data_IF_170038861800
#
_entry.id   IF_170038861800
#
_cell.length_a   1.000
_cell.length_b   1.000
_cell.length_c   1.000
_cell.angle_alpha   90.00
_cell.angle_beta   90.00
_cell.angle_gamma   90.00
#
_symmetry.space_group_name_H-M   'P 1'
#
loop_
_entity.id
_entity.type
_entity.pdbx_description
1 polymer ?
#
# COMPACT_ATOMS: atom_id res chain seq x y z
N UNK A 1 -15.92 -8.38 -55.99
CA UNK A 1 -16.07 -9.43 -56.52
C UNK A 1 -14.60 -10.35 -57.11
N UNK A 2 -14.08 -10.11 -57.99
CA UNK A 2 -12.94 -10.37 -59.38
C UNK A 2 -11.89 -10.24 -57.64
N UNK A 3 -11.38 -9.52 -57.15
CA UNK A 3 -10.20 -9.33 -55.99
C UNK A 3 -10.64 -10.27 -54.89
N UNK A 4 -12.39 -10.44 -54.87
CA UNK A 4 -12.61 -11.57 -53.57
C UNK A 4 -12.27 -12.89 -53.88
N UNK A 5 -12.57 -13.21 -54.83
CA UNK A 5 -12.22 -14.54 -55.40
C UNK A 5 -11.35 -14.96 -56.12
N UNK A 6 -10.32 -14.15 -56.09
CA UNK A 6 -8.44 -13.99 -56.67
C UNK A 6 -8.42 -14.40 -58.03
N UNK A 7 -9.94 -14.00 -58.45
CA UNK A 7 -10.18 -14.39 -60.24
C UNK A 7 -8.91 -13.31 -60.56
N UNK A 8 -8.25 -13.78 -62.09
CA UNK A 8 -7.55 -12.65 -62.88
C UNK A 8 -8.49 -13.00 -63.92
N UNK A 9 -9.41 -12.19 -64.24
CA UNK A 9 -10.20 -11.94 -65.51
C UNK A 9 -10.43 -10.94 -66.21
N UNK A 10 -9.66 -10.25 -67.38
CA UNK A 10 -9.36 -9.18 -68.09
C UNK A 10 -10.61 -8.59 -68.04
N UNK A 11 -10.47 -6.92 -68.02
CA UNK A 11 -11.78 -5.88 -68.13
C UNK A 11 -12.35 -5.90 -69.22
N UNK A 12 -13.44 -7.41 -69.64
CA UNK A 12 -14.21 -7.21 -70.93
C UNK A 12 -15.10 -5.93 -70.58
N UNK A 13 -14.89 -4.74 -71.85
CA UNK A 13 -15.58 -3.64 -72.23
C UNK A 13 -16.75 -4.21 -72.73
N UNK A 14 -18.34 -4.70 -72.48
CA UNK A 14 -18.92 -5.04 -73.48
C UNK A 14 -19.53 -3.19 -74.04
N UNK A 15 -18.67 -3.37 -75.80
CA UNK A 15 -19.20 -2.11 -76.10
C UNK A 15 -20.05 -2.96 -76.92
N UNK A 16 -22.02 -2.44 -76.83
CA UNK A 16 -23.34 -2.36 -77.42
C UNK A 16 -23.80 -3.61 -76.93
N UNK A 17 -23.92 -3.06 -75.18
CA UNK A 17 -25.50 -4.19 -74.71
C UNK A 17 -26.84 -3.08 -75.65
N UNK A 18 -27.27 -3.85 -76.39
CA UNK A 18 -28.72 -4.02 -76.06
C UNK A 18 -29.04 -3.18 -75.57
N UNK A 19 -30.38 -2.27 -75.35
CA UNK A 19 -31.44 -1.59 -74.38
C UNK A 19 -32.10 -2.46 -73.80
N UNK A 20 -31.89 -3.98 -73.75
CA UNK A 20 -32.68 -5.21 -73.05
C UNK A 20 -31.97 -5.07 -71.67
N UNK A 21 -32.06 -4.63 -70.70
CA UNK A 21 -31.10 -5.33 -69.22
C UNK A 21 -31.18 -6.72 -68.54
N UNK A 22 -30.85 -7.57 -69.75
CA UNK A 22 -31.15 -9.09 -69.16
C UNK A 22 -30.22 -9.69 -68.51
N UNK A 23 -28.99 -8.59 -68.56
CA UNK A 23 -27.52 -8.68 -67.59
C UNK A 23 -27.88 -8.34 -65.92
N UNK A 24 -28.62 -7.78 -65.73
CA UNK A 24 -29.43 -7.07 -65.09
C UNK A 24 -29.44 -8.40 -63.69
N UNK A 25 -30.32 -9.13 -64.10
CA UNK A 25 -31.12 -10.21 -63.31
C UNK A 25 -29.95 -11.00 -63.07
N UNK A 26 -29.20 -11.50 -63.91
CA UNK A 26 -27.64 -12.67 -63.42
C UNK A 26 -26.88 -11.73 -62.44
N UNK A 27 -26.42 -10.59 -62.61
CA UNK A 27 -25.76 -9.33 -61.91
C UNK A 27 -26.75 -9.74 -60.21
N UNK A 28 -27.62 -9.35 -60.46
CA UNK A 28 -28.54 -8.96 -58.74
C UNK A 28 -28.36 -10.63 -58.14
N UNK A 29 -28.79 -11.32 -59.17
CA UNK A 29 -28.67 -13.19 -58.45
C UNK A 29 -26.73 -13.08 -57.91
N UNK A 30 -25.81 -12.90 -58.77
CA UNK A 30 -24.25 -12.80 -58.36
C UNK A 30 -23.93 -12.22 -57.19
N UNK A 31 -25.01 -11.19 -56.81
CA UNK A 31 -25.05 -10.33 -55.12
C UNK A 31 -25.50 -10.89 -54.51
N UNK A 32 -26.52 -11.46 -54.79
CA UNK A 32 -27.26 -12.02 -53.59
C UNK A 32 -26.40 -13.09 -53.39
N UNK A 33 -26.05 -13.99 -53.81
CA UNK A 33 -25.19 -15.05 -53.34
C UNK A 33 -23.99 -14.88 -52.68
N UNK A 34 -23.20 -13.73 -53.14
CA UNK A 34 -21.84 -12.84 -52.75
C UNK A 34 -22.03 -12.56 -51.42
N UNK A 35 -23.23 -11.62 -51.39
CA UNK A 35 -23.88 -11.14 -49.77
C UNK A 35 -24.51 -12.33 -48.73
N UNK A 36 -24.58 -13.55 -49.41
CA UNK A 36 -24.81 -14.86 -48.86
C UNK A 36 -23.47 -15.52 -48.14
N UNK A 37 -22.77 -15.57 -49.37
CA UNK A 37 -21.34 -16.37 -49.06
C UNK A 37 -20.64 -14.91 -47.50
N UNK A 38 -21.17 -13.62 -47.57
CA UNK A 38 -20.55 -13.16 -46.66
C UNK A 38 -20.47 -13.12 -45.66
N UNK A 39 -22.38 -13.37 -45.17
CA UNK A 39 -22.62 -13.84 -43.91
C UNK A 39 -22.40 -15.31 -43.51
N UNK A 40 -21.44 -15.94 -43.70
CA UNK A 40 -21.00 -16.99 -43.49
C UNK A 40 -19.41 -16.56 -42.33
N UNK A 41 -19.41 -15.83 -42.69
CA UNK A 41 -17.67 -15.38 -42.56
C UNK A 41 -17.82 -14.72 -40.64
N UNK A 42 -17.11 -15.20 -39.95
CA UNK A 42 -16.86 -14.10 -38.50
C UNK A 42 -16.92 -12.87 -38.43
N UNK A 43 -16.76 -12.29 -37.68
CA UNK A 43 -16.86 -11.07 -37.13
C UNK A 43 -14.99 -10.77 -37.43
N UNK A 44 -14.30 -11.75 -36.71
CA UNK A 44 -12.83 -10.97 -37.32
C UNK A 44 -12.30 -11.46 -38.86
N UNK A 45 -12.94 -12.19 -39.49
CA UNK A 45 -12.92 -11.84 -40.87
C UNK A 45 -13.52 -10.45 -41.46
N UNK A 46 -14.54 -9.94 -41.27
CA UNK A 46 -15.45 -8.38 -41.17
C UNK A 46 -14.82 -7.33 -40.94
N UNK A 47 -13.70 -7.54 -39.68
CA UNK A 47 -13.02 -6.99 -39.33
C UNK A 47 -11.75 -7.01 -40.01
N UNK A 48 -11.00 -7.65 -40.40
CA UNK A 48 -9.77 -7.70 -41.05
C UNK A 48 -10.54 -6.60 -42.75
N UNK A 49 -11.35 -6.87 -43.09
CA UNK A 49 -11.77 -6.53 -44.45
C UNK A 49 -13.06 -5.38 -44.82
N UNK A 50 -12.87 -4.45 -43.23
CA UNK A 50 -13.83 -3.81 -43.41
C UNK A 50 -13.61 -2.65 -44.64
N UNK A 51 -12.70 -2.59 -44.87
CA UNK A 51 -12.38 -1.75 -46.59
C UNK A 51 -12.91 -1.86 -47.58
N UNK A 52 -12.79 -3.10 -47.95
CA UNK A 52 -13.49 -3.97 -48.75
C UNK A 52 -14.98 -3.88 -49.10
N UNK A 53 -15.56 -4.11 -47.59
CA UNK A 53 -16.72 -4.03 -47.53
C UNK A 53 -17.72 -2.52 -47.84
N UNK A 54 -16.19 -1.39 -47.17
CA UNK A 54 -16.80 0.02 -47.66
C UNK A 54 -16.53 -0.03 -49.44
N UNK A 55 -15.82 -0.09 -49.79
CA UNK A 55 -15.70 -0.19 -51.51
C UNK A 55 -16.98 -1.26 -51.94
N UNK A 56 -17.01 -1.91 -51.36
CA UNK A 56 -18.48 -2.76 -52.22
C UNK A 56 -19.51 -1.84 -52.10
N UNK A 57 -19.61 -1.84 -50.72
CA UNK A 57 -21.18 -1.07 -50.74
C UNK A 57 -21.08 0.53 -51.46
N UNK A 58 -20.25 1.00 -51.30
CA UNK A 58 -19.89 2.51 -51.85
C UNK A 58 -20.77 2.36 -53.43
N UNK A 59 -20.13 1.07 -54.32
CA UNK A 59 -20.76 0.69 -55.72
C UNK A 59 -22.19 0.38 -55.61
N UNK A 60 -22.52 -0.17 -54.63
CA UNK A 60 -23.76 -1.45 -55.03
C UNK A 60 -24.79 -0.36 -54.08
N UNK A 61 -24.46 0.70 -53.69
CA UNK A 61 -25.71 1.38 -52.84
C UNK A 61 -26.30 2.37 -53.18
N UNK A 62 -25.68 3.02 -54.41
CA UNK A 62 -26.65 4.10 -55.00
C UNK A 62 -27.32 3.69 -56.08
N UNK A 63 -27.07 2.03 -56.24
CA UNK A 63 -27.33 1.80 -57.59
C UNK A 63 -28.96 1.55 -57.52
N UNK A 64 -30.25 2.11 -57.95
CA UNK A 64 -31.30 2.31 -57.74
C UNK A 64 -32.19 0.31 -57.66
N UNK A 65 -31.13 -0.37 -58.54
CA UNK A 65 -31.52 -1.68 -59.04
C UNK A 65 -31.23 -2.54 -57.52
N UNK A 66 -30.38 -2.50 -57.18
CA UNK A 66 -29.91 -3.11 -55.61
C UNK A 66 -30.62 -2.50 -54.36
N UNK A 67 -31.27 -1.83 -54.89
CA UNK A 67 -32.62 -1.40 -53.80
C UNK A 67 -33.23 -2.44 -52.49
N UNK A 68 -33.00 -3.01 -53.37
CA UNK A 68 -34.31 -4.21 -52.77
C UNK A 68 -33.05 -5.48 -51.88
N UNK A 69 -32.37 -5.94 -52.45
CA UNK A 69 -31.22 -6.34 -52.19
C UNK A 69 -30.86 -6.25 -51.01
N UNK A 70 -30.19 -4.79 -50.46
CA UNK A 70 -29.06 -4.11 -49.93
C UNK A 70 -30.38 -4.10 -48.51
N UNK A 71 -31.06 -4.01 -48.82
CA UNK A 71 -32.56 -3.31 -47.86
C UNK A 71 -32.40 -4.62 -47.27
N UNK A 72 -32.74 -5.91 -47.99
CA UNK A 72 -33.09 -7.00 -47.66
C UNK A 72 -32.01 -8.16 -46.75
N UNK A 73 -30.98 -8.10 -47.29
CA UNK A 73 -30.08 -8.91 -46.58
C UNK A 73 -28.84 -7.88 -45.60
N UNK A 74 -28.37 -9.16 -44.73
CA UNK A 74 -27.60 -8.40 -44.06
C UNK A 74 -26.29 -8.28 -44.39
N UNK A 75 -25.78 -7.00 -44.46
CA UNK A 75 -24.67 -6.39 -45.57
C UNK A 75 -24.11 -5.02 -44.82
N UNK A 76 -24.87 -5.12 -43.81
CA UNK A 76 -23.79 -3.75 -42.67
C UNK A 76 -23.46 -4.26 -41.26
N UNK A 77 -21.95 -3.95 -41.15
CA UNK A 77 -21.42 -4.33 -39.80
C UNK A 77 -21.77 -2.79 -38.58
N UNK A 78 -22.14 -4.23 -37.86
CA UNK A 78 -22.55 -3.34 -36.80
C UNK A 78 -21.01 -3.16 -35.68
N UNK A 79 -20.96 -3.04 -34.72
CA UNK A 79 -19.35 -2.29 -33.89
C UNK A 79 -18.73 -3.63 -33.22
N UNK A 80 -19.97 -4.80 -33.59
CA UNK A 80 -19.43 -6.03 -32.90
C UNK A 80 -19.10 -6.90 -34.19
N UNK A 81 -19.04 -5.84 -35.67
CA UNK A 81 -18.18 -6.31 -36.69
C UNK A 81 -19.49 -7.88 -37.49
N UNK A 82 -20.52 -7.93 -36.71
CA UNK A 82 -21.20 -8.97 -37.38
C UNK A 82 -22.18 -7.86 -38.83
N UNK A 83 -23.03 -8.27 -39.22
CA UNK A 83 -23.10 -8.39 -40.67
C UNK A 83 -25.07 -8.29 -40.33
N UNK A 84 -25.35 -7.52 -40.45
CA UNK A 84 -26.93 -6.79 -39.83
C UNK A 84 -27.99 -6.31 -40.90
N UNK A 85 -28.83 -6.28 -41.37
CA UNK A 85 -29.97 -5.46 -42.29
C UNK A 85 -29.71 -4.36 -41.75
N UNK A 86 -30.10 -3.64 -42.84
CA UNK A 86 -30.12 -1.92 -42.53
C UNK A 86 -31.71 -1.79 -41.34
N UNK A 87 -32.45 -2.15 -41.71
CA UNK A 87 -33.69 -1.84 -41.10
C UNK A 87 -33.48 -2.43 -38.87
N UNK A 88 -32.26 -3.16 -38.88
CA UNK A 88 -31.70 -3.91 -37.23
C UNK A 88 -30.95 -2.84 -36.86
N UNK A 89 -30.45 -1.71 -37.49
CA UNK A 89 -29.16 -1.05 -37.31
C UNK A 89 -29.63 0.91 -37.02
N UNK A 90 -29.18 1.30 -36.14
CA UNK A 90 -29.40 2.94 -35.87
C UNK A 90 -27.99 3.09 -36.19
N UNK A 91 -27.84 4.79 -36.32
CA UNK A 91 -26.62 5.18 -36.08
C UNK A 91 -26.03 5.72 -35.17
N UNK A 92 -24.68 5.50 -34.47
CA UNK A 92 -24.44 6.29 -33.36
C UNK A 92 -23.78 7.60 -33.51
N UNK A 93 -24.70 8.52 -32.60
CA UNK A 93 -24.89 9.77 -32.13
C UNK A 93 -23.42 10.11 -31.66
N UNK A 94 -22.25 9.62 -31.40
CA UNK A 94 -20.96 9.51 -30.51
C UNK A 94 -21.23 9.37 -29.36
N UNK A 95 -21.85 8.36 -29.24
CA UNK A 95 -22.31 7.74 -28.09
C UNK A 95 -21.09 7.50 -26.96
N UNK A 96 -20.11 7.70 -25.52
CA UNK A 96 -19.21 7.46 -24.87
C UNK A 96 -18.92 6.05 -25.25
N UNK A 97 -17.63 5.51 -25.06
CA UNK A 97 -17.92 4.15 -25.20
C UNK A 97 -18.31 3.08 -23.59
N UNK A 98 -17.85 4.49 -22.21
CA UNK A 98 -18.07 4.39 -20.73
C UNK A 98 -19.71 4.03 -20.82
N UNK A 99 -20.34 4.72 -21.63
CA UNK A 99 -21.90 5.18 -21.70
C UNK A 99 -22.59 3.79 -22.61
N UNK A 100 -21.69 3.46 -23.06
CA UNK A 100 -22.03 1.85 -23.75
C UNK A 100 -22.19 0.72 -23.07
N UNK A 101 -21.08 0.83 -21.83
CA UNK A 101 -21.04 -0.55 -20.91
C UNK A 101 -21.68 -0.45 -19.91
N UNK A 102 -22.07 1.38 -19.69
CA UNK A 102 -23.28 1.47 -18.45
C UNK A 102 -24.26 0.81 -18.76
N UNK A 103 -25.10 1.24 -20.06
CA UNK A 103 -26.23 0.39 -20.88
C UNK A 103 -26.25 -1.46 -20.80
N UNK A 104 -25.18 -1.76 -21.32
CA UNK A 104 -25.11 -3.13 -21.28
C UNK A 104 -25.43 -3.70 -19.91
N UNK A 105 -24.82 -2.91 -18.63
CA UNK A 105 -24.57 -3.94 -17.75
C UNK A 105 -25.90 -3.25 -16.55
N UNK A 106 -26.32 -2.33 -16.83
CA UNK A 106 -27.62 -2.05 -16.74
C UNK A 106 -28.82 -2.76 -17.38
N UNK A 107 -29.12 -2.85 -18.48
CA UNK A 107 -29.93 -3.42 -19.29
C UNK A 107 -30.68 -4.80 -19.12
N UNK A 108 -29.75 -5.13 -19.06
CA UNK A 108 -29.57 -7.19 -18.78
C UNK A 108 -30.62 -7.73 -20.14
N UNK A 109 -30.37 -6.51 -21.52
CA UNK A 109 -31.36 -7.06 -22.52
C UNK A 109 -31.00 -7.58 -23.20
N UNK A 110 -31.50 -8.69 -24.02
CA UNK A 110 -31.28 -9.67 -25.32
C UNK A 110 -30.22 -9.55 -26.06
N UNK A 111 -30.35 -8.25 -26.37
CA UNK A 111 -29.31 -7.60 -27.40
C UNK A 111 -28.60 -6.34 -26.98
N UNK A 112 -27.31 -6.88 -27.19
CA UNK A 112 -26.14 -4.82 -26.40
C UNK A 112 -26.05 -4.21 -27.35
N UNK A 113 -26.08 -3.12 -26.63
CA UNK A 113 -26.21 -1.31 -27.36
C UNK A 113 -25.01 -1.46 -28.76
N UNK A 114 -24.02 -2.12 -28.94
CA UNK A 114 -23.35 -2.41 -29.88
C UNK A 114 -23.53 -3.48 -30.57
N UNK A 115 -24.55 -3.96 -30.42
CA UNK A 115 -25.34 -5.06 -31.29
C UNK A 115 -26.05 -4.42 -32.48
N UNK A 116 -26.59 -2.95 -32.15
CA UNK A 116 -27.78 -2.48 -32.74
C UNK A 116 -27.25 -1.09 -33.55
N UNK A 117 -25.64 -0.67 -32.87
CA UNK A 117 -25.21 0.78 -33.75
C UNK A 117 -24.33 0.34 -34.80
N UNK A 118 -24.83 0.87 -35.91
CA UNK A 118 -23.67 0.69 -37.25
C UNK A 118 -22.08 1.44 -36.94
N UNK A 119 -21.18 0.59 -37.50
CA UNK A 119 -19.85 0.69 -37.50
C UNK A 119 -20.09 1.92 -38.14
N UNK A 120 -18.90 3.33 -36.94
CA UNK A 120 -19.34 4.95 -37.90
C UNK A 120 -18.80 5.08 -39.09
N UNK A 121 -18.08 4.38 -40.03
CA UNK A 121 -17.08 4.06 -41.51
C UNK A 121 -18.59 4.30 -42.31
N UNK A 122 -19.72 3.46 -41.85
CA UNK A 122 -20.68 2.64 -42.45
C UNK A 122 -22.04 4.01 -42.12
N UNK A 123 -22.06 5.03 -41.41
CA UNK A 123 -23.00 5.42 -41.03
C UNK A 123 -24.02 6.00 -42.21
N UNK A 124 -23.00 6.77 -43.17
CA UNK A 124 -23.70 7.29 -44.75
C UNK A 124 -24.37 6.52 -44.93
N UNK A 125 -24.52 5.00 -45.01
CA UNK A 125 -25.49 4.46 -45.95
C UNK A 125 -26.91 3.85 -45.19
N UNK A 126 -27.03 5.02 -43.70
CA UNK A 126 -28.37 5.12 -43.08
C UNK A 126 -28.64 6.15 -43.45
N UNK A 127 -29.33 6.94 -43.92
CA UNK A 127 -29.21 8.22 -44.67
C UNK A 127 -30.74 8.84 -43.64
N UNK A 128 -31.73 7.46 -43.68
CA UNK A 128 -32.99 7.93 -43.11
C UNK A 128 -33.04 7.33 -41.59
N UNK A 129 -31.70 6.61 -40.69
CA UNK A 129 -31.52 5.87 -39.90
C UNK A 129 -32.05 6.73 -38.60
N UNK A 130 -32.70 6.12 -37.62
CA UNK A 130 -32.90 6.59 -36.24
C UNK A 130 -31.11 6.80 -36.13
N UNK A 131 -31.04 8.27 -34.97
CA UNK A 131 -30.01 8.39 -34.41
C UNK A 131 -29.85 8.08 -33.36
N UNK A 132 -29.21 7.46 -32.40
CA UNK A 132 -28.87 7.34 -30.72
C UNK A 132 -28.08 7.91 -30.21
N UNK A 133 -28.32 8.88 -29.56
CA UNK A 133 -27.95 10.10 -28.95
C UNK A 133 -27.81 9.75 -27.78
N UNK A 134 -26.32 10.35 -27.04
CA UNK A 134 -25.77 10.06 -25.24
C UNK A 134 -27.33 10.49 -24.45
N UNK A 135 -27.85 11.17 -24.77
CA UNK A 135 -29.07 11.66 -24.07
C UNK A 135 -29.97 10.60 -24.19
N UNK A 136 -30.39 10.04 -25.27
CA UNK A 136 -31.48 9.16 -25.54
C UNK A 136 -30.71 7.84 -24.67
N UNK A 137 -29.64 7.15 -24.76
CA UNK A 137 -29.20 6.21 -24.07
C UNK A 137 -29.69 6.52 -22.49
N UNK A 138 -28.79 7.63 -21.95
CA UNK A 138 -29.14 8.46 -20.47
C UNK A 138 -30.32 8.20 -19.94
N UNK A 139 -31.27 8.62 -20.77
CA UNK A 139 -32.38 8.41 -20.43
C UNK A 139 -33.24 7.29 -20.36
N UNK A 140 -32.95 6.25 -21.82
CA UNK A 140 -33.50 4.75 -21.14
C UNK A 140 -32.64 4.58 -19.82
N UNK A 141 -31.50 4.77 -19.57
CA UNK A 141 -30.74 4.15 -18.44
C UNK A 141 -31.92 4.60 -16.98
N UNK A 142 -32.12 6.12 -17.22
CA UNK A 142 -32.59 6.50 -15.84
C UNK A 142 -34.17 6.35 -15.98
N UNK A 143 -34.71 5.43 -17.21
CA UNK A 143 -36.14 4.73 -16.75
C UNK A 143 -36.31 3.40 -16.53
N UNK A 144 -34.85 2.87 -16.72
CA UNK A 144 -34.59 1.09 -16.42
C UNK A 144 -34.38 1.42 -14.55
N UNK A 145 -33.67 2.58 -14.70
CA UNK A 145 -33.04 2.54 -12.64
C UNK A 145 -34.59 3.12 -11.95
N UNK A 146 -35.73 3.81 -12.36
CA UNK A 146 -36.81 4.26 -11.95
C UNK A 146 -36.56 5.24 -10.44
N UNK A 147 -35.63 5.98 -10.62
CA UNK A 147 -35.09 6.87 -9.79
C UNK A 147 -36.15 7.25 -8.98
N UNK A 148 -37.53 7.99 -9.58
CA UNK A 148 -38.96 8.78 -9.64
C UNK A 148 -39.37 7.98 -8.63
N UNK A 149 -39.71 6.38 -8.38
CA UNK A 149 -40.67 6.13 -8.25
C UNK A 149 -39.94 4.81 -6.80
N UNK A 150 -38.58 5.09 -6.73
CA UNK A 150 -38.04 4.38 -5.75
C UNK A 150 -37.91 4.88 -4.45
N UNK A 151 -39.06 4.61 -3.44
CA UNK A 151 -39.17 4.79 -1.93
C UNK A 151 -37.90 5.37 -0.64
N UNK A 152 -36.75 4.02 -1.34
CA UNK A 152 -35.32 4.14 -0.46
C UNK A 152 -34.18 3.79 -1.12
N UNK A 153 -33.68 5.02 -1.82
CA UNK A 153 -32.43 4.53 -3.02
C UNK A 153 -31.80 3.72 -2.21
N UNK A 154 -31.55 2.88 -0.72
CA UNK A 154 -30.32 2.16 -0.39
C UNK A 154 -30.33 0.89 -0.41
N UNK A 155 -31.81 0.63 -0.70
CA UNK A 155 -32.43 -0.97 -0.95
C UNK A 155 -32.61 -1.24 -2.64
N UNK A 156 -32.03 -0.11 -3.61
CA UNK A 156 -31.95 -0.16 -4.80
C UNK A 156 -31.41 -1.35 -5.82
N UNK A 157 -31.48 -2.13 -5.98
CA UNK A 157 -30.75 -3.15 -6.59
C UNK A 157 -29.64 -2.79 -7.34
N UNK A 158 -29.29 -1.18 -8.48
CA UNK A 158 -28.57 -0.96 -9.33
C UNK A 158 -27.80 0.72 -8.04
N UNK A 159 -27.89 0.38 -6.93
CA UNK A 159 -27.30 1.78 -6.54
C UNK A 159 -25.73 1.71 -6.68
N UNK A 160 -25.00 0.80 -6.63
CA UNK A 160 -23.67 1.41 -7.40
C UNK A 160 -23.37 2.34 -8.69
N UNK A 161 -24.51 1.72 -9.34
CA UNK A 161 -24.39 2.18 -11.02
C UNK A 161 -24.90 3.73 -10.56
N UNK A 162 -25.65 4.21 -9.87
CA UNK A 162 -26.24 5.34 -9.55
C UNK A 162 -24.80 6.15 -8.94
N UNK A 163 -24.14 5.39 -7.97
CA UNK A 163 -23.06 5.95 -7.44
C UNK A 163 -22.21 6.58 -8.41
N UNK A 164 -22.16 5.48 -9.39
CA UNK A 164 -21.03 5.46 -10.39
C UNK A 164 -21.57 6.94 -11.36
N UNK A 165 -22.61 6.79 -11.64
CA UNK A 165 -23.44 7.90 -12.44
C UNK A 165 -22.63 9.30 -11.82
N UNK A 166 -23.10 9.49 -10.10
CA UNK A 166 -23.18 10.47 -9.60
C UNK A 166 -21.66 10.85 -9.30
N UNK A 167 -20.48 10.11 -8.95
CA UNK A 167 -19.49 10.65 -9.10
C UNK A 167 -18.89 10.51 -10.66
N UNK A 168 -19.01 10.22 -11.85
CA UNK A 168 -19.29 10.75 -13.27
C UNK A 168 -19.41 11.85 -13.59
N UNK A 169 -20.54 12.39 -13.09
CA UNK A 169 -20.96 13.69 -13.39
C UNK A 169 -20.75 14.93 -12.83
N UNK A 170 -19.83 14.35 -11.43
CA UNK A 170 -18.88 15.24 -11.20
C UNK A 170 -17.48 15.42 -11.52
N UNK A 171 -16.85 14.21 -11.91
CA UNK A 171 -15.69 14.09 -12.98
C UNK A 171 -15.57 14.62 -14.41
N UNK A 172 -16.62 14.60 -14.90
CA UNK A 172 -17.52 15.08 -16.41
C UNK A 172 -18.66 16.07 -16.29
N UNK A 173 -18.74 17.15 -16.54
CA UNK A 173 -20.41 17.96 -16.01
C UNK A 173 -21.08 17.55 -17.75
N UNK A 174 -20.06 17.28 -18.96
CA UNK A 174 -20.91 16.59 -20.20
C UNK A 174 -21.85 15.49 -19.55
N UNK A 175 -21.85 15.01 -18.58
CA UNK A 175 -22.90 13.53 -18.40
C UNK A 175 -23.88 14.22 -17.42
N UNK A 176 -24.06 14.85 -17.19
CA UNK A 176 -25.33 15.95 -16.68
C UNK A 176 -26.40 16.36 -17.47
N UNK A 177 -25.92 16.48 -19.15
CA UNK A 177 -27.09 15.97 -20.07
C UNK A 177 -27.46 14.99 -20.26
N UNK A 178 -27.02 13.65 -19.94
CA UNK A 178 -26.93 12.46 -20.35
C UNK A 178 -28.03 11.83 -19.46
N UNK A 179 -27.75 12.43 -17.60
CA UNK A 179 -28.60 11.93 -16.83
C UNK A 179 -29.37 13.30 -15.92
N UNK A 180 -30.21 13.76 -16.41
CA UNK A 180 -31.12 14.52 -15.96
C UNK A 180 -31.80 14.62 -14.82
N UNK A 181 -32.36 13.73 -14.42
CA UNK A 181 -32.97 12.92 -13.21
C UNK A 181 -32.31 12.99 -12.28
N UNK A 182 -31.03 12.20 -12.22
CA UNK A 182 -30.18 11.79 -11.48
C UNK A 182 -29.45 13.24 -11.13
N UNK A 183 -29.16 13.71 -11.97
CA UNK A 183 -28.24 15.43 -11.42
C UNK A 183 -29.41 16.52 -10.52
N UNK A 184 -30.56 16.11 -10.94
CA UNK A 184 -31.41 16.86 -10.04
C UNK A 184 -31.63 16.15 -8.54
N UNK A 185 -31.66 15.11 -8.76
CA UNK A 185 -31.66 14.09 -7.43
C UNK A 185 -30.33 14.11 -6.79
N UNK A 186 -29.24 14.38 -7.14
CA UNK A 186 -27.98 13.84 -6.70
C UNK A 186 -27.76 14.38 -4.97
N UNK A 187 -28.32 15.06 -4.60
CA UNK A 187 -27.82 15.72 -3.25
C UNK A 187 -29.16 15.04 -1.96
N UNK A 188 -30.40 14.95 -2.75
CA UNK A 188 -31.34 13.85 -2.10
C UNK A 188 -30.82 12.26 -1.96
N UNK A 189 -30.19 11.64 -2.78
CA UNK A 189 -29.58 10.53 -3.12
C UNK A 189 -28.68 10.28 -2.14
N UNK A 190 -27.21 11.28 -2.13
CA UNK A 190 -26.09 11.18 -1.07
C UNK A 190 -26.86 11.29 0.12
N UNK A 191 -27.62 12.44 0.76
CA UNK A 191 -28.54 12.47 1.82
C UNK A 191 -29.11 11.45 2.61
N UNK A 192 -29.80 10.70 1.22
CA UNK A 192 -30.83 9.52 2.56
C UNK A 192 -29.73 8.20 2.41
N UNK A 193 -28.61 8.34 1.45
CA UNK A 193 -27.32 7.36 1.98
C UNK A 193 -26.98 7.11 3.21
N UNK A 194 -26.96 8.31 4.07
CA UNK A 194 -26.85 8.81 5.59
C UNK A 194 -28.08 8.74 6.55
N UNK A 195 -28.72 7.05 6.15
CA UNK A 195 -29.88 6.73 6.98
C UNK A 195 -29.94 6.79 8.23
N UNK A 196 -28.84 6.17 8.53
CA UNK A 196 -28.83 6.19 10.28
C UNK A 196 -27.63 7.36 11.12
N UNK A 197 -28.22 8.01 12.03
CA UNK A 197 -27.69 9.39 13.06
C UNK A 197 -25.91 8.55 13.22
N UNK A 198 -25.77 7.36 13.26
CA UNK A 198 -24.12 6.60 13.56
C UNK A 198 -22.96 7.16 12.57
N UNK A 199 -23.95 6.75 11.13
CA UNK A 199 -23.02 6.92 10.29
C UNK A 199 -23.01 8.21 9.73
N UNK A 200 -23.91 9.24 10.11
CA UNK A 200 -24.11 10.53 9.98
C UNK A 200 -22.91 11.23 10.69
N UNK A 201 -23.05 11.22 12.09
CA UNK A 201 -21.66 11.70 12.84
C UNK A 201 -20.40 11.06 12.42
N UNK A 202 -20.33 9.97 12.00
CA UNK A 202 -18.87 9.40 11.52
C UNK A 202 -18.74 10.24 9.95
N UNK A 203 -19.76 10.57 8.99
CA UNK A 203 -19.07 11.43 8.10
C UNK A 203 -18.95 12.46 8.10
N UNK A 204 -19.89 12.80 9.56
CA UNK A 204 -19.87 14.88 9.60
C UNK A 204 -18.34 14.84 9.83
N UNK A 205 -17.73 13.86 11.15
CA UNK A 205 -16.20 13.86 11.38
C UNK A 205 -15.52 13.44 10.52
N UNK A 206 -15.54 13.01 9.35
CA UNK A 206 -14.76 13.06 8.46
C UNK A 206 -14.71 13.97 7.34
N UNK A 207 -15.88 14.86 7.03
CA UNK A 207 -15.81 15.96 6.37
C UNK A 207 -15.00 17.16 7.02
N UNK A 208 -15.23 16.77 8.02
CA UNK A 208 -14.40 18.06 8.68
C UNK A 208 -13.39 18.13 9.37
N UNK A 209 -12.44 16.61 9.27
CA UNK A 209 -11.27 16.72 8.43
C UNK A 209 -10.55 17.29 7.68
N UNK A 210 -9.02 18.10 7.81
CA UNK A 210 -7.90 18.62 6.91
C UNK A 210 -8.05 17.52 5.49
N UNK A 211 -7.78 18.93 5.04
CA UNK A 211 -7.44 18.01 3.27
C UNK A 211 -6.53 16.79 3.34
N UNK A 212 -5.44 16.92 4.29
CA UNK A 212 -4.03 15.43 3.95
C UNK A 212 -4.90 14.38 4.61
N UNK A 213 -6.11 14.48 5.78
CA UNK A 213 -6.47 13.69 6.87
C UNK A 213 -7.50 12.76 5.72
N UNK A 214 -8.00 13.64 4.77
CA UNK A 214 -9.31 13.04 4.34
C UNK A 214 -8.52 12.05 2.95
N UNK A 215 -7.55 13.03 2.18
CA UNK A 215 -6.82 12.23 1.35
C UNK A 215 -6.33 10.92 1.64
N UNK A 216 -5.58 10.84 2.72
CA UNK A 216 -5.38 9.40 3.57
C UNK A 216 -6.57 8.54 4.07
N UNK A 217 -7.58 8.57 4.32
CA UNK A 217 -8.79 8.23 3.79
C UNK A 217 -9.20 7.85 3.03
N UNK A 218 -9.33 8.21 2.12
CA UNK A 218 -9.43 8.15 0.96
C UNK A 218 -8.67 7.31 -0.06
N UNK A 219 -7.26 6.85 0.15
CA UNK A 219 -6.04 6.13 0.32
C UNK A 219 -6.50 4.69 0.69
N UNK A 220 -6.49 4.48 2.09
CA UNK A 220 -7.46 3.88 2.58
C UNK A 220 -8.57 2.83 2.16
N UNK A 221 -9.33 3.68 1.94
CA UNK A 221 -10.56 2.89 1.56
C UNK A 221 -10.81 2.35 0.05
N UNK A 222 -9.63 2.21 -0.61
CA UNK A 222 -9.51 2.02 -1.99
C UNK A 222 -8.59 0.62 -1.67
N UNK A 223 -8.36 0.28 -0.68
CA UNK A 223 -7.22 -1.18 -0.27
C UNK A 223 -8.67 -2.09 0.52
N UNK A 224 -8.60 -3.54 -0.04
CA UNK A 224 -9.09 -4.95 -0.17
C UNK A 224 -9.16 -4.91 1.42
N UNK A 225 -7.94 -4.36 2.17
CA UNK A 225 -7.64 -4.98 3.31
C UNK A 225 -7.61 -4.27 4.57
N UNK A 226 -8.82 -3.00 4.16
CA UNK A 226 -9.16 -2.03 4.75
C UNK A 226 -9.44 -2.54 6.59
N UNK A 227 -9.81 -3.09 6.87
CA UNK A 227 -10.32 -3.59 8.21
C UNK A 227 -9.04 -4.20 8.90
N UNK A 228 -8.01 -5.25 8.26
CA UNK A 228 -7.06 -5.68 9.07
C UNK A 228 -5.54 -4.68 9.08
N UNK A 229 -5.68 -3.64 8.01
CA UNK A 229 -4.54 -2.48 8.60
C UNK A 229 -5.27 -1.77 9.57
N UNK A 230 -6.31 -1.54 9.63
CA UNK A 230 -6.53 -0.24 10.61
C UNK A 230 -6.35 -1.40 12.14
N UNK A 231 -6.68 -2.23 12.32
CA UNK A 231 -6.36 -3.60 13.53
C UNK A 231 -4.90 -3.69 13.78
N UNK A 232 -4.04 -3.68 12.49
CA UNK A 232 -2.70 -4.06 12.78
C UNK A 232 -1.95 -2.88 13.24
N UNK A 233 -2.45 -1.53 12.65
CA UNK A 233 -1.87 -0.11 13.11
C UNK A 233 -2.59 0.11 14.20
N UNK A 234 -3.66 -0.27 15.31
CA UNK A 234 -4.12 0.61 16.26
C UNK A 234 -2.85 -1.12 17.06
N UNK A 235 -2.90 -1.70 17.09
CA UNK A 235 -2.25 -2.76 18.23
C UNK A 235 -0.77 -2.42 17.77
N UNK A 236 0.08 -2.17 16.83
CA UNK A 236 0.92 -1.64 17.10
C UNK A 236 1.71 -0.33 16.97
N UNK A 237 0.67 0.46 17.32
CA UNK A 237 0.84 1.89 17.63
C UNK A 237 0.73 1.57 19.36
N UNK A 238 -0.42 0.97 19.99
CA UNK A 238 -0.79 0.60 20.47
C UNK A 238 1.01 -0.36 21.62
N UNK A 239 1.33 -1.45 20.90
CA UNK A 239 2.43 -1.60 20.94
C UNK A 239 4.06 -0.67 21.72
N UNK A 240 3.92 -0.01 20.49
CA UNK A 240 4.85 1.35 20.65
C UNK A 240 4.64 2.33 21.69
N UNK A 241 3.41 2.69 22.23
CA UNK A 241 3.48 3.36 23.00
C UNK A 241 4.05 2.75 24.60
N UNK A 242 3.67 1.61 24.37
CA UNK A 242 3.86 0.77 25.83
C UNK A 242 5.36 0.52 26.16
N UNK A 243 6.21 0.01 24.54
CA UNK A 243 7.28 0.16 24.33
C UNK A 243 8.36 1.63 24.63
N UNK A 244 7.77 2.35 24.74
CA UNK A 244 8.71 4.14 24.28
C UNK A 244 8.49 4.19 26.41
N UNK A 245 7.18 4.06 26.56
CA UNK A 245 6.57 4.45 28.28
C UNK A 245 8.30 2.70 29.03
N UNK A 246 7.98 1.76 28.86
CA UNK A 246 8.92 1.09 29.16
C UNK A 246 10.35 1.09 29.42
N UNK A 247 10.98 1.72 27.99
CA UNK A 247 12.32 2.65 27.71
C UNK A 247 12.59 3.69 28.66
N UNK A 248 11.91 5.04 28.43
CA UNK A 248 11.72 5.72 29.41
C UNK A 248 11.80 5.40 31.11
N UNK A 249 10.66 4.71 31.40
CA UNK A 249 11.06 3.85 32.86
C UNK A 249 12.70 3.05 33.19
N UNK A 250 12.45 2.35 32.32
CA UNK A 250 13.76 1.11 32.18
C UNK A 250 15.34 2.53 32.73
N UNK A 251 15.31 3.63 31.34
CA UNK A 251 16.19 4.62 31.92
C UNK A 251 16.50 4.88 33.43
N UNK A 252 15.49 5.81 33.37
CA UNK A 252 15.38 6.53 34.88
C UNK A 252 15.42 5.78 36.19
N UNK A 253 15.30 4.14 36.23
CA UNK A 253 15.27 3.61 36.98
C UNK A 253 17.08 2.86 37.20
N UNK A 254 17.47 2.82 35.88
CA UNK A 254 18.66 2.53 35.65
C UNK A 254 19.95 3.56 36.48
N UNK A 255 19.46 4.66 35.95
CA UNK A 255 20.06 5.99 36.21
C UNK A 255 20.27 6.05 38.18
N UNK A 256 19.43 5.14 38.82
CA UNK A 256 18.83 5.49 39.81
C UNK A 256 19.71 4.37 40.63
N UNK A 257 19.61 2.95 40.23
CA UNK A 257 20.48 2.12 40.60
C UNK A 257 21.91 2.26 40.35
N UNK A 258 22.61 2.84 39.52
CA UNK A 258 23.83 3.47 39.13
C UNK A 258 24.42 4.52 40.43
N UNK A 259 23.45 5.31 41.02
CA UNK A 259 23.42 6.23 41.63
C UNK A 259 23.34 5.89 42.97
N UNK A 260 23.24 4.55 43.20
CA UNK A 260 22.70 3.92 44.85
C UNK A 260 24.14 3.21 45.02
N UNK A 261 24.43 2.21 43.46
CA UNK A 261 25.98 1.85 43.95
C UNK A 261 27.23 2.64 44.20
N UNK A 262 27.19 3.70 43.88
CA UNK A 262 28.10 4.76 43.63
C UNK A 262 28.26 5.12 45.08
N UNK A 263 26.96 6.05 45.70
CA UNK A 263 26.67 6.53 46.99
C UNK A 263 27.38 5.07 48.12
N UNK A 264 27.24 4.16 47.75
CA UNK A 264 27.43 3.16 48.90
C UNK A 264 29.12 2.44 48.67
N UNK A 265 29.47 2.78 46.99
CA UNK A 265 30.80 2.65 47.31
C UNK A 265 31.59 3.78 47.45
N UNK A 266 31.26 4.87 47.32
CA UNK A 266 31.76 6.14 47.99
C UNK A 266 31.76 6.33 49.55
N UNK A 267 30.77 5.66 50.27
CA UNK A 267 30.34 5.33 51.38
C UNK A 267 31.57 4.94 52.05
N UNK A 268 31.52 3.30 51.73
CA UNK A 268 32.80 2.53 51.84
C UNK A 268 34.44 2.80 52.42
N UNK A 269 34.57 3.91 51.00
CA UNK A 269 35.53 4.50 50.48
C UNK A 269 35.78 6.34 51.54
N UNK A 270 34.98 6.83 52.18
CA UNK A 270 35.39 7.78 52.38
C UNK A 270 36.48 8.11 53.45
N UNK A 271 36.94 7.05 54.39
CA UNK A 271 37.59 7.73 55.26
C UNK A 271 39.81 7.32 54.34
N UNK A 272 39.34 7.20 53.08
CA UNK A 272 40.45 7.17 52.54
C UNK A 272 40.94 8.03 51.28
N UNK A 273 39.75 9.37 51.51
CA UNK A 273 39.91 10.43 50.49
C UNK A 273 39.83 10.48 49.29
N UNK A 274 39.03 9.00 48.79
CA UNK A 274 38.92 8.79 47.41
C UNK A 274 37.42 8.90 47.06
N UNK A 275 37.17 9.68 45.99
CA UNK A 275 35.92 10.28 45.05
C UNK A 275 35.78 9.34 44.81
N UNK A 276 34.11 8.79 44.13
CA UNK A 276 33.48 8.18 43.15
C UNK A 276 32.42 9.14 42.07
N UNK A 277 33.10 9.26 41.57
CA UNK A 277 32.46 10.81 40.75
C UNK A 277 31.63 10.16 38.85
N UNK A 278 30.85 10.81 38.75
CA UNK A 278 30.19 11.24 37.13
C UNK A 278 31.24 11.62 36.23
N UNK A 279 31.39 11.30 35.15
CA UNK A 279 32.01 11.38 34.16
C UNK A 279 31.29 12.22 32.89
N UNK A 280 30.63 13.11 32.35
CA UNK A 280 29.87 13.44 30.88
C UNK A 280 30.38 12.64 30.39
N UNK A 281 29.21 11.56 29.60
CA UNK A 281 30.15 11.35 27.94
C UNK A 281 30.54 9.85 28.62
N UNK A 282 31.03 9.63 29.88
CA UNK A 282 31.93 8.70 30.07
C UNK A 282 31.83 7.02 30.80
N UNK A 283 32.57 6.69 31.61
CA UNK A 283 31.60 5.20 32.37
C UNK A 283 30.67 5.81 33.49
N UNK A 284 30.00 5.20 34.06
CA UNK A 284 28.96 5.21 35.04
C UNK A 284 29.66 6.54 36.30
N UNK A 285 30.55 5.19 37.30
CA UNK A 285 31.47 5.84 38.11
C UNK A 285 33.07 5.62 37.76
N UNK A 286 33.67 6.84 38.25
CA UNK A 286 35.64 7.00 38.15
C UNK A 286 35.41 6.87 39.45
N UNK A 287 36.40 6.34 40.19
CA UNK A 287 36.87 6.21 41.66
C UNK A 287 38.13 6.75 41.26
N UNK A 288 38.78 7.99 42.02
CA UNK A 288 39.70 8.51 42.30
C UNK A 288 40.20 9.02 43.54
N UNK A 289 41.85 8.85 43.38
CA UNK A 289 42.79 9.29 44.57
C UNK A 289 43.31 9.92 44.66
N UNK A 290 43.64 11.68 45.34
CA UNK A 290 44.66 12.22 44.77
C UNK A 290 44.51 12.98 43.51
N UNK A 291 43.63 12.76 42.54
CA UNK A 291 43.32 13.33 41.36
C UNK A 291 43.72 12.61 40.10
N UNK A 292 44.00 11.21 40.43
CA UNK A 292 44.00 10.12 39.73
C UNK A 292 43.37 9.00 39.54
N UNK A 293 43.10 8.52 38.47
CA UNK A 293 42.02 7.41 37.88
C UNK A 293 42.15 6.05 38.77
N UNK A 294 42.04 5.75 39.37
CA UNK A 294 42.19 4.19 39.86
C UNK A 294 41.53 3.04 39.03
N UNK A 295 40.39 3.38 39.13
CA UNK A 295 39.37 3.01 38.35
C UNK A 295 38.25 3.21 37.84
N UNK A 296 37.56 2.15 36.98
CA UNK A 296 36.34 2.50 36.11
C UNK A 296 35.41 1.76 36.39
N UNK A 297 34.03 2.14 36.98
CA UNK A 297 33.32 1.22 36.51
C UNK A 297 31.77 1.66 35.47
N UNK A 298 31.60 0.37 34.98
CA UNK A 298 30.44 0.78 34.33
C UNK A 298 29.03 -0.26 35.04
N UNK A 299 27.58 0.44 35.42
CA UNK A 299 26.76 0.02 36.08
C UNK A 299 25.60 -0.40 34.58
N UNK A 300 25.05 -1.79 35.19
CA UNK A 300 24.16 -2.10 33.64
C UNK A 300 23.30 -3.26 34.95
N UNK A 301 21.75 -2.86 34.40
CA UNK A 301 20.70 -3.44 35.52
C UNK A 301 20.09 -4.34 34.63
N UNK A 302 19.65 -5.37 34.79
CA UNK A 302 18.76 -6.40 33.86
C UNK A 302 17.87 -6.40 34.14
N UNK A 303 16.37 -6.60 33.80
CA UNK A 303 15.10 -6.29 33.83
C UNK A 303 14.44 -7.49 33.32
N UNK A 304 15.03 -8.41 32.79
CA UNK A 304 14.14 -9.36 31.67
C UNK A 304 15.27 -10.78 31.44
N UNK A 305 14.42 -11.86 32.29
CA UNK A 305 15.85 -13.20 32.16
C UNK A 305 15.88 -13.74 30.71
N UNK A 306 14.95 -13.02 29.78
CA UNK A 306 15.39 -13.10 28.43
C UNK A 306 16.42 -12.43 28.02
N UNK A 307 16.40 -10.94 28.28
CA UNK A 307 18.08 -10.30 27.92
C UNK A 307 19.37 -10.92 28.27
N UNK A 308 20.63 -10.26 27.54
CA UNK A 308 21.16 -10.11 27.86
C UNK A 308 21.85 -9.16 28.65
N UNK A 309 23.21 -8.88 29.01
CA UNK A 309 23.57 -7.78 29.51
C UNK A 309 24.73 -6.86 28.33
N UNK A 310 24.08 -6.35 27.74
CA UNK A 310 24.83 -5.76 26.04
C UNK A 310 25.85 -4.55 26.95
N UNK A 311 27.25 -4.73 26.39
CA UNK A 311 28.02 -3.19 26.37
C UNK A 311 28.34 -2.82 25.14
N UNK A 312 27.94 -1.25 24.60
CA UNK A 312 28.16 -0.70 23.70
C UNK A 312 29.84 -0.71 22.68
N UNK A 313 30.01 -0.36 21.99
CA UNK A 313 31.63 -0.41 21.27
C UNK A 313 32.28 0.72 22.00
N UNK A 314 31.67 1.53 22.51
CA UNK A 314 32.78 2.87 23.22
C UNK A 314 32.90 2.12 24.79
N UNK A 315 31.97 0.90 25.11
CA UNK A 315 32.31 0.30 26.21
C UNK A 315 33.16 -0.46 26.36
N UNK A 316 33.22 -0.89 25.11
CA UNK A 316 34.14 -2.36 25.18
C UNK A 316 35.48 -2.35 24.99
N UNK A 317 35.36 -0.79 23.84
CA UNK A 317 37.01 -0.45 23.72
C UNK A 317 37.80 0.28 25.16
N UNK A 318 36.61 1.21 25.97
CA UNK A 318 37.34 1.39 27.45
C UNK A 318 37.92 0.71 27.95
N UNK A 319 37.04 -0.65 28.15
CA UNK A 319 37.30 -1.89 28.89
C UNK A 319 38.56 -2.97 28.54
N UNK A 320 38.80 -2.83 27.59
CA UNK A 320 40.16 -3.28 26.82
C UNK A 320 40.86 -2.62 26.93
N UNK A 321 41.23 -1.20 26.89
CA UNK A 321 42.00 0.35 27.08
C UNK A 321 42.75 0.12 28.17
N UNK A 322 41.67 0.24 29.51
CA UNK A 322 42.07 0.26 30.98
C UNK A 322 41.43 -1.22 31.93
N UNK A 323 42.00 -2.29 31.01
CA UNK A 323 41.43 -3.58 31.23
C UNK A 323 42.25 -4.00 32.89
N UNK A 324 42.77 -3.33 33.29
CA UNK A 324 43.47 -3.58 35.06
C UNK A 324 42.86 -2.99 35.57
N UNK A 325 42.43 -2.02 35.22
CA UNK A 325 41.36 -1.33 35.98
C UNK A 325 39.86 -0.58 35.88
N UNK A 326 39.45 -1.40 35.14
CA UNK A 326 37.70 -1.58 34.65
C UNK A 326 36.89 -2.85 34.86
N UNK A 327 35.56 -2.20 35.68
CA UNK A 327 34.92 -3.25 35.95
C UNK A 327 33.66 -3.21 35.44
N UNK A 328 32.55 -4.16 35.32
CA UNK A 328 31.52 -4.11 34.59
C UNK A 328 30.55 -4.47 35.75
N UNK A 329 29.61 -3.80 36.68
CA UNK A 329 28.89 -4.33 37.15
C UNK A 329 27.27 -4.44 37.02
N UNK A 330 27.13 -5.37 37.21
CA UNK A 330 25.70 -5.93 36.74
C UNK A 330 24.65 -6.07 38.37
N UNK A 331 23.66 -5.75 38.03
CA UNK A 331 22.45 -5.92 39.26
C UNK A 331 21.60 -6.62 38.38
N UNK A 332 20.89 -7.87 39.11
CA UNK A 332 20.10 -8.78 38.31
C UNK A 332 18.53 -8.27 38.75
N UNK A 333 18.07 -7.81 38.30
CA UNK A 333 16.54 -7.68 38.39
C UNK A 333 15.32 -7.93 37.87
N UNK A 334 15.65 -9.29 37.33
CA UNK A 334 14.71 -9.91 35.93
C UNK A 334 13.58 -10.86 37.01
N UNK A 335 13.99 -11.01 38.24
CA UNK A 335 12.78 -11.38 39.16
C UNK A 335 12.37 -10.63 40.17
N UNK A 336 12.94 -9.51 40.85
CA UNK A 336 13.08 -8.26 41.39
C UNK A 336 11.72 -7.55 41.60
N UNK A 337 10.54 -7.90 42.43
CA UNK A 337 9.28 -7.46 42.57
C UNK A 337 8.27 -7.59 41.76
N UNK A 338 8.40 -8.95 40.59
CA UNK A 338 7.74 -9.32 39.73
C UNK A 338 6.08 -9.35 40.12
N UNK A 339 5.59 -8.52 39.53
CA UNK A 339 3.65 -8.62 39.01
C UNK A 339 3.51 -7.69 40.47
N UNK A 340 4.18 -7.22 41.15
CA UNK A 340 3.78 -5.82 42.65
C UNK A 340 4.39 -4.25 41.35
N UNK A 341 2.96 -3.91 42.09
CA UNK A 341 3.27 -2.08 41.20
C UNK A 341 4.51 -1.41 41.58
N UNK A 342 5.31 -1.78 42.81
CA UNK A 342 6.55 -0.89 43.32
C UNK A 342 7.64 -1.56 42.83
N UNK A 343 7.35 -2.93 41.48
CA UNK A 343 8.95 -3.56 40.98
C UNK A 343 10.02 -2.71 40.40
N UNK A 344 9.38 -1.79 40.54
CA UNK A 344 10.03 -0.24 40.18
C UNK A 344 10.84 0.65 41.47
N UNK A 345 10.58 0.87 41.99
CA UNK A 345 10.80 1.13 43.26
C UNK A 345 11.80 0.39 43.99
N UNK A 346 12.92 1.14 43.65
CA UNK A 346 14.44 0.39 44.46
C UNK A 346 14.59 1.97 45.09
N UNK A 347 14.59 1.40 46.76
CA UNK A 347 15.25 2.90 47.58
C UNK A 347 15.89 2.99 48.30
N UNK A 348 16.54 1.72 48.89
CA UNK A 348 17.56 1.24 49.30
C UNK A 348 18.28 0.27 48.47
N UNK A 349 19.69 0.53 48.86
CA UNK A 349 20.64 -0.58 48.04
C UNK A 349 20.56 -2.00 48.86
N UNK A 350 20.46 -1.47 49.91
CA UNK A 350 20.49 -2.94 51.05
C UNK A 350 19.38 -4.19 50.39
N UNK A 351 18.39 -3.42 49.36
CA UNK A 351 17.73 -4.56 48.99
C UNK A 351 18.16 -5.64 47.79
N UNK A 352 18.99 -4.74 46.84
CA UNK A 352 19.74 -4.96 45.80
C UNK A 352 21.14 -5.37 45.73
N UNK A 353 22.01 -5.10 47.01
CA UNK A 353 23.21 -5.64 47.56
C UNK A 353 23.44 -6.94 46.66
N UNK A 354 22.84 -8.42 47.30
CA UNK A 354 22.77 -9.66 46.64
C UNK A 354 22.35 -9.83 45.79
N UNK A 355 22.42 -8.50 44.54
CA UNK A 355 21.50 -9.39 43.16
C UNK A 355 23.04 -8.34 42.08
N UNK A 356 24.02 -7.92 42.98
CA UNK A 356 25.46 -7.24 42.42
C UNK A 356 26.42 -8.01 42.26
N UNK A 357 26.91 -8.23 41.13
CA UNK A 357 28.09 -8.89 40.65
C UNK A 357 28.95 -8.21 40.04
N UNK A 358 30.36 -8.17 40.17
CA UNK A 358 31.30 -7.02 39.65
C UNK A 358 32.15 -8.53 38.56
N UNK A 359 32.06 -7.69 37.54
CA UNK A 359 33.20 -8.70 36.47
C UNK A 359 34.42 -7.58 36.62
N UNK A 360 35.65 -7.91 37.23
CA UNK A 360 37.03 -7.02 37.19
C UNK A 360 37.65 -7.71 35.74
N UNK A 361 37.66 -9.04 35.23
CA UNK A 361 38.30 -9.09 34.01
C UNK A 361 37.56 -8.83 33.08
N UNK A 362 36.78 -8.47 32.74
CA UNK A 362 36.01 -8.01 31.63
C UNK A 362 36.76 -7.52 30.66
N UNK A 363 37.60 -6.50 30.31
CA UNK A 363 38.52 -6.03 29.31
C UNK A 363 39.07 -7.26 28.97
N UNK A 364 39.84 -8.45 30.05
CA UNK A 364 40.29 -9.40 29.52
C UNK A 364 39.57 -10.27 28.61
N UNK A 365 38.01 -10.46 28.68
CA UNK A 365 37.87 -11.24 28.19
C UNK A 365 37.15 -10.43 26.96
N UNK A 366 36.92 -9.28 26.80
CA UNK A 366 36.26 -8.47 25.62
C UNK A 366 37.81 -8.97 24.69
N UNK A 367 38.83 -8.67 25.23
CA UNK A 367 40.33 -8.16 23.96
C UNK A 367 40.48 -8.56 23.17
N UNK A 368 39.77 -10.48 22.94
CA UNK A 368 40.28 -10.96 22.02
C UNK A 368 39.34 -10.67 20.77
N UNK A 369 38.16 -10.47 21.14
CA UNK A 369 37.00 -10.08 20.53
C UNK A 369 36.72 -8.73 19.98
N UNK A 370 37.21 -8.08 20.43
CA UNK A 370 37.66 -6.66 19.61
C UNK A 370 38.63 -6.54 19.08
N UNK A 371 39.95 -7.15 19.02
CA UNK A 371 41.07 -7.35 18.02
C UNK A 371 40.70 -7.91 17.09
N UNK A 372 39.58 -9.13 17.18
CA UNK A 372 39.17 -9.53 15.61
C UNK A 372 38.05 -8.88 14.67
N UNK A 373 37.71 -7.91 15.49
CA UNK A 373 36.49 -6.95 15.34
C UNK A 373 37.43 -5.36 14.49
N UNK A 374 38.31 -5.08 14.99
CA UNK A 374 39.28 -3.84 14.59
C UNK A 374 40.12 -4.43 13.57
N UNK A 375 40.52 -5.95 13.69
CA UNK A 375 41.89 -6.28 12.44
C UNK A 375 41.24 -6.22 11.17
N UNK A 376 39.54 -6.67 11.33
CA UNK A 376 38.95 -6.13 9.92
C UNK A 376 38.67 -5.04 9.56
N UNK A 377 39.15 -3.51 10.33
CA UNK A 377 39.30 -2.07 9.57
C UNK A 377 40.21 -1.83 8.64
N UNK A 378 39.79 -2.23 7.98
CA UNK A 378 40.97 -1.10 6.37
C UNK A 378 41.22 0.10 6.94
N UNK A 379 42.39 0.70 7.28
CA UNK A 379 42.89 1.82 7.91
C UNK A 379 43.22 2.59 7.19
N UNK A 380 43.75 2.16 6.04
CA UNK A 380 43.86 3.36 4.37
C UNK A 380 42.86 3.42 3.88
N UNK A 381 41.76 2.55 3.39
CA UNK A 381 41.09 2.96 2.59
C UNK A 381 39.38 3.00 3.25
N UNK A 382 39.46 3.69 4.70
CA UNK A 382 38.36 3.59 5.45
C UNK A 382 37.38 2.93 5.42
N UNK A 383 37.65 1.85 5.28
CA UNK A 383 36.75 0.80 5.79
C UNK A 383 36.62 -0.03 6.65
N UNK A 384 35.19 0.05 7.30
CA UNK A 384 34.46 -0.47 8.59
C UNK A 384 33.78 -0.42 9.30
N UNK A 385 33.08 -1.57 9.57
CA UNK A 385 32.24 -2.15 9.96
C UNK A 385 30.94 -1.10 10.34
N UNK A 386 29.80 -1.13 9.28
CA UNK A 386 28.55 -0.05 9.54
C UNK A 386 27.95 -0.63 10.34
N UNK A 387 27.24 -0.18 11.41
CA UNK A 387 26.36 -0.58 12.46
C UNK A 387 26.25 -0.92 13.80
N UNK A 388 25.18 -0.97 14.47
CA UNK A 388 25.84 -0.81 16.17
C UNK A 388 26.00 -2.08 16.90
N UNK A 389 27.30 -2.62 16.85
CA UNK A 389 27.95 -3.80 17.38
C UNK A 389 27.83 -4.06 18.85
N UNK A 390 27.50 -4.91 19.49
CA UNK A 390 27.51 -4.74 20.80
C UNK A 390 27.83 -6.24 21.41
N UNK A 391 29.01 -5.76 22.62
CA UNK A 391 29.27 -6.97 23.69
C UNK A 391 28.42 -7.76 23.83
N UNK A 392 27.99 -8.90 24.06
CA UNK A 392 26.88 -9.82 24.62
C UNK A 392 27.36 -10.25 25.69
N UNK A 393 27.38 -10.11 27.38
CA UNK A 393 28.01 -11.08 28.34
C UNK A 393 26.75 -11.99 28.88
N UNK A 394 27.13 -13.25 28.59
CA UNK A 394 26.21 -14.17 29.00
C UNK A 394 26.13 -14.29 30.55
N UNK A 395 24.62 -14.18 31.12
CA UNK A 395 24.47 -14.89 32.83
C UNK A 395 25.55 -15.41 33.29
N UNK A 396 25.98 -16.78 32.44
CA UNK A 396 26.91 -17.37 33.35
C UNK A 396 28.14 -17.33 33.21
N UNK A 397 28.46 -16.10 32.70
CA UNK A 397 29.76 -14.99 32.70
C UNK A 397 29.53 -14.35 33.98
N UNK A 398 28.19 -13.30 33.84
CA UNK A 398 27.97 -12.84 34.89
C UNK A 398 27.98 -13.04 36.58
N UNK A 399 27.77 -14.39 36.75
CA UNK A 399 27.45 -15.10 38.03
C UNK A 399 29.01 -15.53 38.70
N UNK A 400 30.21 -15.53 37.97
CA UNK A 400 31.30 -16.16 38.22
C UNK A 400 32.23 -14.59 38.89
N UNK A 401 31.15 -13.39 38.78
CA UNK A 401 32.04 -12.22 39.32
C UNK A 401 31.87 -12.11 40.83
N UNK A 402 32.88 -11.32 41.51
CA UNK A 402 33.07 -10.87 42.93
C UNK A 402 31.60 -10.45 43.33
N UNK A 403 31.53 -10.61 44.52
CA UNK A 403 30.21 -9.51 45.38
C UNK A 403 30.61 -7.95 45.30
N UNK A 404 29.82 -7.13 45.66
CA UNK A 404 30.38 -5.58 45.89
C UNK A 404 31.11 -5.58 46.72
N UNK A 405 30.89 -6.19 48.16
CA UNK A 405 31.72 -5.56 49.28
C UNK A 405 32.85 -6.44 48.38
N UNK A 406 33.16 -7.59 48.75
CA UNK A 406 34.37 -7.98 48.31
C UNK A 406 35.12 -7.37 46.79
N UNK A 407 34.79 -6.96 45.78
CA UNK A 407 35.22 -5.89 45.10
C UNK A 407 35.69 -4.95 45.87
N UNK A 408 34.72 -4.02 47.02
CA UNK A 408 35.50 -2.90 47.46
C UNK A 408 36.63 -3.07 48.32
N UNK A 409 36.98 -4.51 49.31
CA UNK A 409 37.56 -4.62 49.92
C UNK A 409 39.15 -5.31 49.26
N UNK A 410 38.87 -5.90 47.95
CA UNK A 410 40.28 -5.93 46.82
C UNK A 410 40.60 -4.63 46.13
N UNK A 411 39.80 -3.64 46.37
CA UNK A 411 40.33 -2.29 45.89
C UNK A 411 40.76 -1.60 46.91
N UNK A 412 40.71 -1.44 48.11
CA UNK A 412 41.01 -0.44 49.12
C UNK A 412 42.20 -1.28 49.51
N UNK A 413 42.42 -2.76 49.22
CA UNK A 413 43.60 -3.62 49.16
C UNK A 413 45.19 -3.17 48.20
N UNK A 414 44.44 -3.04 47.02
CA UNK A 414 45.35 -1.81 45.81
C UNK A 414 45.47 -1.00 46.32
N UNK A 415 45.11 -0.02 47.08
CA UNK A 415 45.11 1.58 47.84
C UNK A 415 46.31 1.19 48.75
N UNK A 416 46.29 0.59 49.69
CA UNK A 416 46.92 0.23 50.66
C UNK A 416 48.37 -0.27 50.18
N UNK A 417 48.58 -0.77 49.09
CA UNK A 417 49.71 -1.36 48.62
C UNK A 417 50.72 -0.12 48.01
N UNK A 418 49.60 0.63 47.01
CA UNK A 418 50.08 1.66 46.34
C UNK A 418 50.72 2.67 47.40
N UNK A 419 50.05 2.72 48.11
CA UNK A 419 50.70 4.05 49.49
C UNK A 419 51.65 3.82 50.14
N UNK A 420 52.17 2.70 50.16
CA UNK A 420 53.63 1.79 50.50
C UNK A 420 54.37 1.85 49.94
N UNK A 421 54.31 2.52 48.43
CA UNK A 421 55.64 2.32 47.76
C UNK A 421 55.88 3.90 47.73
#
# INVERSE_FOLDING_TARGET
MTKYYEIDQPIIRFSNLSDSDWWLTSLKCLLRNFIWELNTKDCNWVKENIQFLNDLLSVVYDYYEFKDIIQTLPIFPNQQFNLRKQSDLKIDGNIPEELKDLYDSISKSSKQIREILILMNFSNFLKDGEIKTPENIGSEIENKLQILACTNINQHEHIQYILKIIKTISDNSSWSEYFPVIESKKASIMLERISDNETKNDLFSIIGLGKDKIALLGDLSRQEDLEQIIKLGKDAFEEKQHNEANFQFKNTIGTHIEKLVREKIGDDLINLKISADEQQGGQDIVIRHNNEIIHYIEVKSRWDNRSSITMSPLQMKNAVENRSKYSLCCVEMSDYKVGKKERYNVYDINEILGRITILSDIGDRIEPILKGVLAVKDIENEISLAGDYRGIIPQSIVKRGDDLDYFIYKLIRILERESKK
#
